data_IF_502809862387
#
_entry.id   IF_502809862387
#
_cell.length_a   1.000
_cell.length_b   1.000
_cell.length_c   1.000
_cell.angle_alpha   90.00
_cell.angle_beta   90.00
_cell.angle_gamma   90.00
#
_symmetry.space_group_name_H-M   'P 1'
#
loop_
_entity.id
_entity.type
_entity.pdbx_description
1 polymer ?
#
# COMPACT_ATOMS: atom_id res chain seq x y z
N UNK A 1 -24.47 -4.26 4.25
CA UNK A 1 -24.02 -4.19 4.29
C UNK A 1 -23.06 -4.26 3.79
N UNK A 2 -22.42 -4.09 2.48
CA UNK A 2 -22.01 -3.87 1.86
C UNK A 2 -21.58 -2.81 2.12
N UNK A 3 -21.02 -2.85 3.14
CA UNK A 3 -19.95 -2.03 3.16
C UNK A 3 -18.59 -2.52 3.06
N UNK A 4 -17.71 -2.37 3.74
CA UNK A 4 -16.21 -2.69 3.87
C UNK A 4 -15.94 -4.37 4.23
N UNK A 5 -16.97 -4.01 5.32
CA UNK A 5 -16.95 -5.17 5.73
C UNK A 5 -17.67 -6.58 4.89
N UNK A 6 -18.90 -6.17 4.57
CA UNK A 6 -19.75 -6.76 3.63
C UNK A 6 -18.59 -7.73 2.18
N UNK A 7 -18.01 -6.56 1.86
CA UNK A 7 -17.34 -6.82 0.54
C UNK A 7 -16.31 -8.16 0.72
N UNK A 8 -15.38 -7.42 2.11
CA UNK A 8 -14.26 -8.67 2.52
C UNK A 8 -15.13 -10.03 2.63
N UNK A 9 -16.65 -9.99 3.21
CA UNK A 9 -17.34 -11.16 3.64
C UNK A 9 -17.75 -11.87 2.08
N UNK A 10 -18.06 -11.18 1.57
CA UNK A 10 -17.98 -11.88 0.04
C UNK A 10 -17.07 -12.41 -0.92
N UNK A 11 -15.87 -11.64 -0.77
CA UNK A 11 -14.88 -11.92 -1.60
C UNK A 11 -15.34 -11.82 -2.98
N UNK A 12 -16.14 -10.34 -2.99
CA UNK A 12 -16.36 -10.12 -4.37
C UNK A 12 -15.76 -8.45 -4.92
N UNK A 13 -14.93 -8.26 -3.71
CA UNK A 13 -14.01 -6.68 -3.79
C UNK A 13 -13.26 -6.74 -4.79
N UNK A 14 -12.68 -6.31 -5.65
CA UNK A 14 -12.00 -5.46 -6.49
C UNK A 14 -10.90 -5.48 -5.93
N UNK A 15 -9.67 -5.43 -6.41
CA UNK A 15 -7.97 -4.83 -5.88
C UNK A 15 -8.48 -3.50 -5.41
N UNK A 16 -9.39 -2.65 -6.57
CA UNK A 16 -9.53 -1.04 -6.82
C UNK A 16 -10.36 -0.78 -5.32
N UNK A 17 -10.93 -1.55 -5.09
CA UNK A 17 -11.67 -1.47 -3.61
C UNK A 17 -10.95 -1.22 -2.56
N UNK A 18 -9.93 -2.44 -2.77
CA UNK A 18 -9.42 -2.41 -1.54
C UNK A 18 -8.45 -1.41 -1.24
N UNK A 19 -7.55 -1.42 -2.65
CA UNK A 19 -6.92 -0.25 -2.39
C UNK A 19 -7.13 0.76 -1.94
N UNK A 20 -8.11 1.44 -2.70
CA UNK A 20 -8.61 2.47 -2.43
C UNK A 20 -9.22 2.92 -0.75
N UNK A 21 -9.91 2.16 -0.09
CA UNK A 21 -10.06 1.84 0.96
C UNK A 21 -8.99 1.99 1.75
N UNK A 22 -7.76 1.21 1.68
CA UNK A 22 -6.68 1.26 2.38
C UNK A 22 -5.82 2.66 2.35
N UNK A 23 -6.19 3.29 0.83
CA UNK A 23 -5.31 4.34 1.00
C UNK A 23 -6.07 5.23 1.55
N UNK A 24 -6.99 5.40 1.74
CA UNK A 24 -8.27 6.55 2.85
C UNK A 24 -7.58 6.53 3.67
N UNK A 25 -8.03 5.45 4.88
CA UNK A 25 -7.16 5.42 6.12
C UNK A 25 -6.12 5.94 6.47
N UNK A 26 -4.94 5.52 5.27
CA UNK A 26 -3.91 6.18 5.51
C UNK A 26 -3.87 7.20 5.61
N UNK A 27 -4.83 8.10 4.44
CA UNK A 27 -4.77 9.81 4.53
C UNK A 27 -4.99 9.91 5.87
N UNK A 28 -6.52 9.75 6.59
CA UNK A 28 -7.32 10.31 7.67
C UNK A 28 -7.10 9.95 8.72
N UNK A 29 -5.98 8.64 9.06
CA UNK A 29 -6.15 8.03 10.29
C UNK A 29 -4.50 8.09 10.80
N UNK A 30 -4.23 8.28 12.19
CA UNK A 30 -3.08 8.04 12.95
C UNK A 30 -2.91 6.78 13.80
N UNK A 31 -4.42 6.22 13.70
CA UNK A 31 -4.59 4.82 14.67
C UNK A 31 -3.90 3.89 14.22
N UNK A 32 -3.19 3.64 15.04
CA UNK A 32 -2.19 1.87 14.40
C UNK A 32 -2.90 0.84 14.25
N UNK A 33 -3.82 0.66 14.63
CA UNK A 33 -4.63 -0.69 14.80
C UNK A 33 -5.72 -0.39 13.41
N UNK A 34 -6.12 1.11 13.23
CA UNK A 34 -6.81 1.21 11.67
C UNK A 34 -5.98 1.31 10.68
N UNK A 35 -4.36 1.63 10.71
CA UNK A 35 -3.50 1.50 9.97
C UNK A 35 -2.87 0.17 9.31
N UNK A 36 -2.99 -1.23 10.72
CA UNK A 36 -3.18 -2.36 10.68
C UNK A 36 -3.87 -2.93 9.67
N UNK A 37 -4.99 -2.47 10.14
CA UNK A 37 -6.26 -2.70 9.30
C UNK A 37 -6.03 -2.50 7.80
N UNK A 38 -5.68 -1.48 7.38
CA UNK A 38 -5.36 -0.81 5.90
C UNK A 38 -4.20 -2.04 5.24
N UNK A 39 -2.83 -2.14 6.66
CA UNK A 39 -1.87 -3.32 5.41
C UNK A 39 -2.61 -4.02 5.17
N UNK A 40 -3.65 -5.15 5.68
CA UNK A 40 -4.55 -6.27 5.29
C UNK A 40 -5.06 -6.06 4.42
N UNK A 41 -5.61 -5.17 4.02
CA UNK A 41 -6.56 -4.58 2.99
C UNK A 41 -5.58 -4.67 1.90
N UNK A 42 -4.39 -4.10 1.79
CA UNK A 42 -3.37 -3.53 0.87
C UNK A 42 -3.07 -4.46 1.00
N UNK A 43 -2.51 -5.78 1.62
CA UNK A 43 -1.93 -7.11 1.33
C UNK A 43 -2.92 -8.09 0.08
N UNK A 44 -4.35 -7.68 0.77
CA UNK A 44 -5.25 -8.44 0.23
C UNK A 44 -5.63 -8.17 -1.62
N UNK A 45 -5.00 -6.77 -1.67
CA UNK A 45 -5.49 -6.34 -3.19
C UNK A 45 -4.40 -6.56 -3.80
N UNK A 46 -2.94 -6.90 -3.32
CA UNK A 46 -2.12 -7.47 -3.96
C UNK A 46 -2.47 -9.20 -4.09
N UNK A 47 -2.49 -9.47 -3.59
CA UNK A 47 -3.14 -11.25 -4.09
C UNK A 47 -3.94 -11.36 -4.98
N UNK A 48 -5.10 -10.27 -5.15
CA UNK A 48 -5.79 -10.06 -6.49
C UNK A 48 -4.95 -10.09 -7.67
N UNK A 49 -4.36 -8.77 -7.46
CA UNK A 49 -4.14 -8.39 -9.13
C UNK A 49 -2.77 -7.43 -8.42
N UNK A 50 -1.33 -7.97 -8.54
CA UNK A 50 -0.45 -7.26 -8.00
C UNK A 50 -0.12 -6.14 -9.24
N UNK A 51 0.01 -4.63 -8.63
CA UNK A 51 0.47 -3.83 -9.60
C UNK A 51 0.68 -2.51 -8.65
N UNK A 52 1.29 -2.03 -9.45
CA UNK A 52 2.15 -0.15 -9.17
C UNK A 52 1.30 0.26 -8.03
N UNK A 53 0.14 0.43 -7.96
CA UNK A 53 -1.02 1.19 -7.42
C UNK A 53 -1.22 0.75 -6.34
N UNK A 54 -1.37 -0.46 -5.87
CA UNK A 54 -1.33 -1.40 -4.71
C UNK A 54 0.06 -1.60 -3.66
N UNK A 55 1.03 -1.99 -4.98
CA UNK A 55 2.38 -2.14 -4.19
C UNK A 55 3.06 -0.98 -3.42
N UNK A 56 2.27 0.58 -4.23
CA UNK A 56 2.55 1.43 -3.43
C UNK A 56 2.16 1.99 -2.22
N UNK A 57 0.43 1.55 -2.23
CA UNK A 57 -0.21 2.32 -1.01
C UNK A 57 0.19 0.91 -0.05
N UNK A 58 0.47 0.02 0.05
CA UNK A 58 1.29 -0.82 0.96
C UNK A 58 2.60 -0.44 1.15
N UNK A 59 3.13 -0.10 0.88
CA UNK A 59 4.93 0.55 1.09
C UNK A 59 4.83 1.95 1.68
N UNK A 60 3.82 2.39 1.78
CA UNK A 60 3.43 4.09 2.36
C UNK A 60 2.65 3.56 3.52
N UNK A 61 1.73 2.62 3.84
CA UNK A 61 1.39 2.23 4.82
C UNK A 61 2.55 1.27 5.77
N UNK A 62 3.20 1.11 5.53
CA UNK A 62 4.29 0.11 6.03
C UNK A 62 5.01 0.66 6.75
N UNK A 63 5.94 2.58 6.03
CA UNK A 63 6.15 3.21 6.26
C UNK A 63 5.57 3.92 7.38
N UNK A 64 4.15 4.30 7.43
CA UNK A 64 3.61 4.70 8.65
C UNK A 64 3.62 3.81 9.70
N UNK A 65 3.46 2.86 9.80
CA UNK A 65 3.26 1.42 10.88
C UNK A 65 5.05 1.55 11.41
N UNK A 66 6.01 1.72 10.78
CA UNK A 66 7.20 1.99 11.23
C UNK A 66 8.52 1.02 10.93
N UNK A 67 7.04 -0.12 10.06
CA UNK A 67 8.01 -1.17 8.93
C UNK A 67 9.02 -1.01 8.16
N UNK A 68 9.65 -0.66 8.50
CA UNK A 68 10.83 0.26 7.45
C UNK A 68 11.35 -1.14 6.69
N UNK A 69 11.80 -1.87 7.07
CA UNK A 69 12.56 -2.93 6.18
C UNK A 69 11.21 -3.74 5.35
N UNK A 70 10.12 -3.95 5.63
CA UNK A 70 9.23 -3.86 5.05
C UNK A 70 9.27 -2.95 3.39
N UNK A 71 8.48 -1.83 4.36
CA UNK A 71 8.66 -0.90 3.63
C UNK A 71 9.57 -0.54 2.29
N UNK A 72 10.86 -0.94 2.87
CA UNK A 72 11.77 -0.55 2.00
C UNK A 72 11.90 -1.89 0.49
N UNK A 73 12.07 -3.37 1.22
CA UNK A 73 11.46 -4.07 -0.09
C UNK A 73 10.53 -3.95 -0.70
N UNK A 74 9.12 -3.39 -0.35
CA UNK A 74 8.38 -2.77 -1.58
C UNK A 74 8.30 -1.95 -2.09
N UNK A 75 8.98 -1.08 -1.40
CA UNK A 75 9.20 0.32 -2.45
C UNK A 75 10.33 0.06 -3.78
N UNK A 76 11.33 -0.53 -3.23
CA UNK A 76 11.51 -1.46 -4.74
C UNK A 76 11.08 -1.84 -5.52
N UNK A 77 10.06 -2.56 -4.97
CA UNK A 77 9.43 -3.68 -6.09
C UNK A 77 8.53 -2.35 -6.86
N UNK A 78 7.53 -1.17 -5.89
CA UNK A 78 6.72 0.12 -6.70
C UNK A 78 7.42 0.74 -7.73
N UNK A 79 8.97 1.01 -7.48
CA UNK A 79 9.74 1.44 -8.04
C UNK A 79 10.07 0.95 -9.97
N UNK A 80 10.28 -0.38 -9.22
CA UNK A 80 10.42 -1.21 -10.28
C UNK A 80 8.85 -1.46 -11.76
N UNK A 81 8.24 -1.24 -10.98
CA UNK A 81 7.01 -1.14 -11.46
C UNK A 81 6.33 0.00 -12.23
N UNK A 82 6.68 0.79 -11.58
CA UNK A 82 6.35 2.43 -11.93
C UNK A 82 7.18 2.93 -13.12
N UNK A 83 8.25 2.58 -12.92
CA UNK A 83 9.12 2.91 -14.43
C UNK A 83 8.76 1.95 -15.24
N UNK A 84 8.05 0.65 -15.13
CA UNK A 84 7.73 0.29 -16.69
C UNK A 84 6.71 0.72 -17.12
N UNK A 85 5.97 1.59 -16.41
CA UNK A 85 4.76 2.14 -16.79
C UNK A 85 4.53 3.52 -16.83
N UNK A 86 5.67 4.57 -16.41
CA UNK A 86 6.26 6.02 -16.57
C UNK A 86 5.23 6.79 -15.64
N UNK A 87 5.30 5.53 -14.16
CA UNK A 87 4.64 6.69 -13.26
C UNK A 87 5.42 7.50 -12.35
N UNK A 88 5.17 8.63 -11.82
CA UNK A 88 6.02 9.06 -10.62
C UNK A 88 6.52 8.93 -9.82
N UNK A 89 7.32 8.32 -9.70
CA UNK A 89 8.11 7.52 -8.42
C UNK A 89 8.97 8.06 -7.92
N UNK A 90 8.96 9.70 -8.24
CA UNK A 90 9.71 10.10 -6.96
C UNK A 90 10.19 9.89 -5.98
N UNK A 91 8.59 10.30 -5.54
CA UNK A 91 8.53 9.51 -3.81
C UNK A 91 9.40 8.59 -3.16
N UNK A 92 9.42 7.84 -3.90
CA UNK A 92 9.71 6.08 -3.82
C UNK A 92 11.20 6.13 -3.52
N UNK A 93 11.93 6.88 -5.02
CA UNK A 93 13.19 7.44 -4.75
C UNK A 93 13.84 7.62 -3.74
N UNK A 94 13.36 9.23 -3.17
CA UNK A 94 13.95 9.27 -2.50
C UNK A 94 13.26 9.13 -0.72
N UNK A 95 12.55 8.15 -0.70
CA UNK A 95 12.39 7.66 0.47
C UNK A 95 13.98 5.95 0.83
N UNK A 96 13.89 5.48 -0.79
CA UNK A 96 15.14 4.61 -0.78
C UNK A 96 16.43 5.30 -0.44
N UNK A 97 16.73 6.50 -1.38
CA UNK A 97 17.85 7.16 -0.91
C UNK A 97 18.03 7.43 0.46
N UNK A 98 17.09 7.65 0.97
CA UNK A 98 16.98 8.49 2.78
C UNK A 98 17.43 7.35 3.10
N UNK A 99 16.93 6.26 3.17
CA UNK A 99 17.45 4.83 3.95
C UNK A 99 18.77 4.94 3.72
N UNK A 100 19.28 4.96 2.25
CA UNK A 100 20.73 4.59 1.99
C UNK A 100 21.67 5.48 2.63
N UNK A 101 21.60 6.67 3.18
CA UNK A 101 21.85 7.84 3.41
C UNK A 101 22.07 7.72 5.61
N UNK A 102 21.65 6.74 5.85
CA UNK A 102 21.76 6.44 7.47
C UNK A 102 23.10 5.59 8.29
#
# INVERSE_FOLDING_TARGET
NRKAGFLLEHGTESWEELNAIAWKIYEDSEDMKLLSKAQELAKNSLDIDYNFYNVDTYTWICVKLGEIDTASKYAEKALFLGMKQDADVTQLEDFLKSLADK
#
